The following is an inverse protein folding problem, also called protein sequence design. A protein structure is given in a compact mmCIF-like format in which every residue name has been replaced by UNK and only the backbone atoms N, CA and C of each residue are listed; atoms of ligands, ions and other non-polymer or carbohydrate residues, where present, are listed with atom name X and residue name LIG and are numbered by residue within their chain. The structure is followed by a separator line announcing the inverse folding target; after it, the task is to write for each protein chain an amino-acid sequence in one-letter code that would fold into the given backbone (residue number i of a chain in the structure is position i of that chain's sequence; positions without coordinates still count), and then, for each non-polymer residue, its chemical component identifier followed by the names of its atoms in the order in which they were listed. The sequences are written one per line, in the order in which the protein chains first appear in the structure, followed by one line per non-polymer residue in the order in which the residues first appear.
data_IF_876791313789
#
_entry.id   IF_876791313789
#
_cell.length_a   1.000
_cell.length_b   1.000
_cell.length_c   1.000
_cell.angle_alpha   90.00
_cell.angle_beta   90.00
_cell.angle_gamma   90.00
#
_symmetry.space_group_name_H-M   'P 1'
#
loop_
_entity.id
_entity.type
_entity.pdbx_description
1 polymer ?
#
# COMPACT_ATOMS: atom_id res chain seq x y z
N UNK A 1 -9.11 11.51 9.18
CA UNK A 1 -7.89 11.63 9.89
C UNK A 1 -8.20 13.66 9.10
N UNK A 2 -8.65 14.32 9.57
CA UNK A 2 -8.84 15.27 8.82
C UNK A 2 -6.87 15.67 8.45
N UNK A 3 -6.92 15.62 6.78
CA UNK A 3 -5.74 16.24 6.75
C UNK A 3 -5.61 17.29 6.26
N UNK A 4 -4.67 18.43 7.26
CA UNK A 4 -4.55 19.85 6.43
C UNK A 4 -4.13 19.82 5.26
N UNK A 5 -5.13 20.62 4.59
CA UNK A 5 -4.83 20.83 3.12
C UNK A 5 -3.59 21.77 2.56
N UNK A 6 -3.32 22.34 3.53
CA UNK A 6 -2.16 23.22 3.35
C UNK A 6 -1.18 22.62 2.87
N UNK A 7 -0.52 21.76 3.40
CA UNK A 7 0.56 21.07 3.18
C UNK A 7 0.74 19.62 2.21
N UNK A 8 -0.26 19.46 0.90
CA UNK A 8 0.07 18.79 -0.68
C UNK A 8 0.79 19.96 -1.07
N UNK A 9 1.91 20.18 -0.80
CA UNK A 9 2.98 21.36 -2.07
C UNK A 9 3.60 20.37 -2.43
N UNK A 10 3.56 19.43 -3.76
CA UNK A 10 4.94 19.19 -4.75
C UNK A 10 5.25 20.12 -5.09
N UNK A 11 6.40 20.81 -5.27
CA UNK A 11 7.24 21.49 -6.44
C UNK A 11 6.35 22.18 -7.54
N UNK A 12 5.95 23.30 -7.23
CA UNK A 12 5.42 23.50 -8.69
C UNK A 12 5.53 23.16 -10.11
N UNK A 13 7.06 23.28 -9.73
CA UNK A 13 7.42 22.59 -11.75
C UNK A 13 7.01 21.10 -11.75
N UNK A 14 7.18 20.12 -10.58
CA UNK A 14 6.40 18.79 -10.89
C UNK A 14 4.72 18.58 -11.62
N UNK A 15 4.70 19.69 -11.76
CA UNK A 15 3.25 19.98 -12.57
C UNK A 15 3.22 20.62 -13.76
N UNK A 16 4.32 20.84 -14.11
CA UNK A 16 4.39 21.23 -15.78
C UNK A 16 3.87 19.99 -16.58
N UNK A 17 2.39 20.72 -17.37
CA UNK A 17 2.73 20.34 -18.53
C UNK A 17 1.12 19.48 -18.73
N UNK A 18 0.45 19.44 -17.39
CA UNK A 18 -0.96 18.33 -17.61
C UNK A 18 -1.97 18.34 -15.98
N UNK A 19 -1.74 19.57 -15.15
CA UNK A 19 -2.28 20.44 -14.04
C UNK A 19 -2.79 20.95 -13.87
N UNK A 20 -4.08 21.85 -13.66
CA UNK A 20 -3.54 22.96 -13.08
C UNK A 20 -3.35 23.29 -11.84
N UNK A 21 -2.72 24.23 -11.35
CA UNK A 21 -2.28 24.61 -10.04
C UNK A 21 -2.13 24.19 -9.10
N UNK A 22 -1.58 23.52 -7.91
CA UNK A 22 -1.29 23.09 -6.99
C UNK A 22 -2.72 23.37 -6.20
N UNK A 23 -2.61 24.29 -5.60
CA UNK A 23 -3.72 24.64 -4.55
C UNK A 23 -5.35 24.39 -5.08
N UNK A 24 -5.72 24.01 -6.34
CA UNK A 24 -7.33 24.37 -6.81
C UNK A 24 -7.67 22.70 -5.95
N UNK A 25 -6.64 21.66 -6.20
CA UNK A 25 -7.58 20.20 -5.73
C UNK A 25 -7.46 20.61 -3.87
N UNK A 26 -6.43 20.91 -3.44
CA UNK A 26 -6.53 21.20 -1.89
C UNK A 26 -7.57 22.48 -1.45
N UNK A 27 -8.03 22.92 -1.99
CA UNK A 27 -9.12 24.32 -1.56
C UNK A 27 -10.17 23.81 -1.85
N UNK A 28 -10.80 23.60 -0.14
CA UNK A 28 -12.07 23.07 0.13
C UNK A 28 -13.03 23.63 -0.24
N UNK A 29 -13.47 25.01 -0.80
CA UNK A 29 -14.15 25.39 -1.23
C UNK A 29 -14.33 25.54 -2.89
N UNK A 30 -13.00 25.60 -3.75
CA UNK A 30 -13.05 25.45 -5.17
C UNK A 30 -13.50 23.86 -5.11
N UNK A 31 -13.40 22.85 -4.80
CA UNK A 31 -13.74 21.46 -4.45
C UNK A 31 -15.34 21.55 -4.49
N UNK A 32 -15.62 22.01 -3.43
CA UNK A 32 -16.89 21.94 -2.83
C UNK A 32 -17.88 22.43 -4.42
N UNK A 33 -17.74 23.76 -4.71
CA UNK A 33 -18.39 24.38 -6.35
C UNK A 33 -18.18 23.33 -7.01
N UNK A 34 -16.98 22.46 -7.46
CA UNK A 34 -17.01 21.43 -8.41
C UNK A 34 -17.85 20.45 -8.41
N UNK A 35 -17.99 20.08 -7.17
CA UNK A 35 -18.60 18.76 -6.29
C UNK A 35 -20.16 19.19 -6.37
N UNK A 36 -20.74 20.25 -6.10
CA UNK A 36 -21.81 20.75 -5.26
C UNK A 36 -22.24 20.42 -3.84
N UNK A 37 -21.43 20.94 -3.46
CA UNK A 37 -21.31 19.72 -2.40
C UNK A 37 -21.21 21.55 -1.23
N UNK A 38 -21.17 20.96 0.14
CA UNK A 38 -20.59 22.37 1.03
C UNK A 38 -19.12 21.66 1.55
N UNK A 39 -18.73 22.68 1.77
CA UNK A 39 -17.04 22.64 1.79
C UNK A 39 -16.31 22.30 3.11
N UNK A 40 -17.64 22.00 4.32
CA UNK A 40 -17.20 21.61 5.47
C UNK A 40 -17.69 19.82 5.32
N UNK A 41 -18.13 19.60 4.20
CA UNK A 41 -18.50 17.91 3.86
C UNK A 41 -17.53 17.02 3.27
N UNK A 42 -17.03 18.35 2.81
CA UNK A 42 -15.47 17.74 1.47
C UNK A 42 -14.46 16.67 2.58
N UNK A 43 -13.90 16.09 1.82
CA UNK A 43 -12.86 15.53 2.39
C UNK A 43 -11.87 14.31 1.61
N UNK A 44 -10.33 14.50 1.89
CA UNK A 44 -9.77 13.89 0.52
C UNK A 44 -9.76 12.62 1.68
N UNK A 45 -10.12 11.36 0.69
CA UNK A 45 -10.13 10.03 0.54
C UNK A 45 -8.39 9.41 0.35
N UNK A 46 -8.20 10.00 -1.00
CA UNK A 46 -7.06 9.54 -1.49
C UNK A 46 -6.21 10.27 -2.67
N UNK A 47 -5.34 10.27 -2.39
CA UNK A 47 -4.50 11.48 -3.74
C UNK A 47 -3.47 10.50 -4.43
N UNK A 48 -3.68 9.91 -5.93
CA UNK A 48 -3.22 9.74 -6.75
C UNK A 48 -2.27 10.56 -7.85
N UNK A 49 -0.79 10.96 -7.71
CA UNK A 49 0.08 11.50 -8.53
C UNK A 49 1.00 10.98 -8.66
N UNK A 50 1.34 10.86 -10.32
CA UNK A 50 2.31 10.43 -11.10
C UNK A 50 2.64 12.43 -11.94
N UNK A 51 4.36 12.45 -11.36
CA UNK A 51 4.63 13.36 -11.98
C UNK A 51 4.90 13.55 -13.38
N UNK A 52 4.17 15.26 -14.28
CA UNK A 52 4.20 15.24 -15.28
C UNK A 52 2.91 14.63 -16.32
N UNK A 53 2.01 13.62 -15.55
CA UNK A 53 1.23 12.96 -16.35
C UNK A 53 0.03 12.80 -15.75
N UNK A 54 -0.17 12.65 -14.23
CA UNK A 54 -1.81 12.72 -14.10
C UNK A 54 -1.59 13.10 -12.22
N UNK A 55 -3.04 14.02 -11.82
CA UNK A 55 -3.48 13.93 -10.90
C UNK A 55 -4.69 13.46 -10.59
N UNK A 56 -5.04 12.22 -10.16
CA UNK A 56 -6.15 11.81 -9.41
C UNK A 56 -6.82 12.01 -7.95
N UNK A 57 -7.69 12.42 -7.29
CA UNK A 57 -7.97 12.72 -6.12
C UNK A 57 -9.49 12.11 -6.39
N UNK A 58 -9.58 11.25 -4.70
CA UNK A 58 -10.58 10.39 -4.32
C UNK A 58 -11.06 11.19 -3.30
N UNK A 59 -12.45 12.30 -3.78
CA UNK A 59 -13.13 13.37 -2.17
C UNK A 59 -14.09 11.92 -1.92
N UNK A 60 -14.62 12.33 -0.03
CA UNK A 60 -15.49 11.78 0.14
C UNK A 60 -16.43 12.91 0.45
N UNK A 61 -17.48 12.88 0.27
CA UNK A 61 -18.98 14.23 0.48
C UNK A 61 -19.96 13.21 1.48
N UNK A 62 -19.65 13.57 2.67
CA UNK A 62 -21.15 12.57 3.27
C UNK A 62 -20.15 10.67 3.47
N UNK A 63 -21.09 9.85 2.77
CA UNK A 63 -21.06 8.69 2.27
C UNK A 63 -20.76 7.93 0.96
N UNK A 64 -20.90 9.47 0.05
CA UNK A 64 -20.49 9.08 -1.19
C UNK A 64 -19.01 9.54 -1.71
N UNK A 65 -18.63 8.97 -3.00
CA UNK A 65 -16.90 9.06 -3.08
C UNK A 65 -17.07 9.81 -4.48
N UNK A 66 -16.23 10.80 -4.99
CA UNK A 66 -16.15 11.80 -6.48
C UNK A 66 -14.54 11.22 -6.81
N UNK A 67 -14.17 10.80 -7.82
CA UNK A 67 -13.38 10.94 -8.18
C UNK A 67 -12.77 11.93 -9.62
N UNK A 68 -11.79 12.74 -8.76
CA UNK A 68 -11.64 14.25 -9.90
C UNK A 68 -10.35 13.89 -10.19
N UNK A 69 -10.02 13.73 -11.97
CA UNK A 69 -9.04 13.76 -12.39
C UNK A 69 -8.44 15.22 -12.72
N UNK A 70 -7.28 15.47 -12.77
CA UNK A 70 -7.13 16.72 -12.90
C UNK A 70 -5.64 16.46 -13.84
N UNK A 71 -6.46 16.73 -14.97
CA UNK A 71 -5.47 16.73 -16.32
C UNK A 71 -5.84 17.89 -17.40
N UNK A 72 -5.51 17.96 -18.57
CA UNK A 72 -5.77 18.80 -19.29
C UNK A 72 -6.94 19.84 -18.90
N UNK A 73 -8.16 18.58 -18.90
CA UNK A 73 -9.56 19.22 -18.26
C UNK A 73 -10.04 18.77 -17.18
N UNK A 74 -10.45 19.30 -16.18
CA UNK A 74 -10.79 18.29 -14.95
C UNK A 74 -11.75 17.48 -15.15
N UNK A 75 -12.14 16.32 -15.20
CA UNK A 75 -13.31 15.44 -14.72
C UNK A 75 -13.68 14.73 -13.62
N UNK A 76 -14.64 14.90 -13.51
CA UNK A 76 -15.45 14.24 -12.48
C UNK A 76 -16.23 13.22 -12.60
N UNK A 77 -16.25 12.34 -11.37
CA UNK A 77 -17.04 11.24 -11.94
C UNK A 77 -17.61 10.80 -10.35
N UNK A 78 -18.66 10.08 -10.13
CA UNK A 78 -19.00 9.40 -8.82
C UNK A 78 -17.88 8.01 -8.79
N UNK A 79 -17.97 7.70 -8.33
CA UNK A 79 -16.90 6.33 -7.52
C UNK A 79 -17.47 5.13 -8.51
N UNK A 80 -18.90 5.13 -8.09
CA UNK A 80 -19.71 4.25 -8.82
C UNK A 80 -20.06 3.48 -10.24
N UNK A 81 -19.17 4.81 -11.33
CA UNK A 81 -19.21 4.89 -12.58
C UNK A 81 -17.59 4.82 -12.95
N UNK A 82 -17.27 3.93 -12.24
CA UNK A 82 -15.90 3.04 -12.64
C UNK A 82 -15.97 2.71 -13.55
N UNK A 83 -15.76 2.86 -15.26
CA UNK A 83 -15.93 2.19 -16.26
C UNK A 83 -14.84 0.47 -15.96
N UNK A 84 -13.70 0.96 -15.64
CA UNK A 84 -12.27 0.44 -15.21
C UNK A 84 -12.77 -1.19 -14.37
N UNK A 85 -13.54 -0.86 -13.57
CA UNK A 85 -14.40 -1.54 -12.59
C UNK A 85 -15.72 -2.12 -12.80
N UNK A 86 -16.11 -2.75 -13.46
CA UNK A 86 -17.38 -2.96 -13.63
C UNK A 86 -18.11 -4.10 -13.37
N UNK A 87 -17.35 -4.52 -12.15
CA UNK A 87 -18.18 -5.08 -10.82
C UNK A 87 -18.15 -4.00 -9.74
N UNK A 88 -18.06 -2.95 -9.85
CA UNK A 88 -18.07 -2.14 -8.16
C UNK A 88 -19.68 -1.61 -8.11
N UNK A 89 -20.27 -1.64 -9.05
CA UNK A 89 -21.81 -1.13 -8.97
C UNK A 89 -22.22 -2.39 -7.34
N UNK A 90 -21.73 -3.75 -7.96
CA UNK A 90 -22.36 -5.07 -7.95
C UNK A 90 -21.64 -4.95 -6.18
N UNK A 91 -20.60 -4.93 -6.09
CA UNK A 91 -19.24 -4.80 -5.32
C UNK A 91 -20.45 -3.71 -3.34
N UNK A 92 -20.69 -2.46 -4.37
CA UNK A 92 -21.36 -1.33 -3.22
C UNK A 92 -22.66 -1.84 -3.24
N UNK A 93 -23.59 -3.00 -3.69
CA UNK A 93 -24.70 -2.45 -3.38
C UNK A 93 -25.47 -3.49 -2.42
N UNK A 94 -25.97 -2.77 -1.39
CA UNK A 94 -26.40 -3.54 0.25
C UNK A 94 -27.23 -4.73 -0.20
N UNK A 95 -28.26 -4.48 -0.90
CA UNK A 95 -29.11 -5.55 -1.45
C UNK A 95 -28.95 -6.89 -1.98
N UNK A 96 -27.96 -7.02 -3.20
CA UNK A 96 -27.27 -7.78 -3.32
C UNK A 96 -26.84 -8.80 -2.23
N UNK A 97 -25.80 -7.80 -1.48
CA UNK A 97 -24.78 -8.49 -0.64
C UNK A 97 -25.95 -9.18 0.50
N UNK A 98 -26.61 -8.67 1.15
CA UNK A 98 -27.88 -8.80 1.34
C UNK A 98 -28.69 -10.30 0.93
N UNK A 99 -29.05 -10.15 -0.23
CA UNK A 99 -29.52 -11.41 -0.76
C UNK A 99 -28.29 -12.52 -1.15
N UNK A 100 -27.36 -12.35 -1.22
CA UNK A 100 -26.16 -13.38 -1.56
C UNK A 100 -25.58 -14.11 0.28
N UNK A 101 -25.94 -13.30 1.00
CA UNK A 101 -25.77 -13.88 2.57
C UNK A 101 -27.20 -14.17 3.35
N UNK A 102 -27.68 -13.57 2.55
CA UNK A 102 -29.34 -14.13 3.10
C UNK A 102 -29.67 -13.49 4.74
N UNK A 103 -29.12 -12.42 4.96
CA UNK A 103 -29.13 -11.26 6.12
C UNK A 103 -28.63 -10.13 5.57
N UNK A 104 -29.64 -9.42 6.67
CA UNK A 104 -29.16 -7.79 5.84
C UNK A 104 -27.62 -7.12 6.32
N UNK A 105 -27.18 -6.43 5.45
CA UNK A 105 -25.55 -6.02 5.18
C UNK A 105 -25.78 -4.86 4.99
N UNK A 106 -24.73 -4.36 5.61
CA UNK A 106 -24.07 -2.51 5.14
C UNK A 106 -22.93 -3.19 4.82
N UNK A 107 -22.56 -2.05 3.85
CA UNK A 107 -21.15 -2.06 2.86
C UNK A 107 -20.68 -1.19 3.63
N UNK A 108 -19.12 -0.99 3.56
CA UNK A 108 -18.43 0.08 4.55
C UNK A 108 -17.37 -0.16 3.34
N UNK A 109 -16.71 0.68 2.39
CA UNK A 109 -16.00 1.01 1.79
C UNK A 109 -14.44 0.94 2.20
N UNK A 110 -13.73 -0.06 2.78
CA UNK A 110 -12.50 -0.08 2.97
C UNK A 110 -10.98 0.68 2.29
N UNK A 111 -10.80 0.24 0.92
CA UNK A 111 -10.13 0.77 -0.01
C UNK A 111 -10.67 0.94 -1.31
N UNK A 112 -10.46 2.14 -1.82
CA UNK A 112 -10.93 2.25 -3.46
C UNK A 112 -9.55 3.02 -4.50
N UNK A 113 -9.06 2.31 -4.82
CA UNK A 113 -7.77 2.47 -6.15
C UNK A 113 -8.84 3.02 -7.68
N UNK A 114 -9.09 4.23 -8.26
CA UNK A 114 -9.69 4.08 -9.23
C UNK A 114 -9.11 3.92 -9.92
N UNK A 115 -9.67 2.70 -11.36
CA UNK A 115 -9.66 1.87 -12.28
C UNK A 115 -8.61 1.01 -12.11
N UNK A 116 -8.47 0.65 -10.85
CA UNK A 116 -7.47 -0.51 -10.25
C UNK A 116 -8.34 -1.89 -9.45
N UNK A 117 -8.83 -0.91 -8.36
CA UNK A 117 -9.52 -2.13 -7.49
C UNK A 117 -10.13 -1.38 -6.37
N UNK A 118 -11.00 -2.30 -5.55
CA UNK A 118 -12.08 -1.60 -4.62
C UNK A 118 -11.87 -2.70 -3.70
N UNK A 119 -11.94 -2.79 -2.61
CA UNK A 119 -12.16 -3.70 -1.33
C UNK A 119 -13.28 -3.15 -0.03
N UNK A 120 -14.27 -3.63 -0.40
CA UNK A 120 -15.41 -3.72 1.25
C UNK A 120 -15.76 -4.29 2.37
N UNK A 121 -16.26 -3.99 3.38
CA UNK A 121 -16.73 -4.94 4.40
C UNK A 121 -17.63 -4.80 4.46
N UNK A 122 -18.75 -6.24 4.13
CA UNK A 122 -19.87 -6.58 4.41
C UNK A 122 -19.98 -6.99 5.76
N UNK A 123 -20.58 -6.48 6.84
CA UNK A 123 -21.46 -6.37 7.78
C UNK A 123 -23.00 -6.44 7.97
N UNK A 124 -23.07 -7.92 8.97
CA UNK A 124 -24.32 -8.07 8.96
C UNK A 124 -24.09 -9.08 10.11
N UNK A 125 -26.39 -9.48 10.54
CA UNK A 125 -26.30 -10.63 11.47
C UNK A 125 -25.71 -11.99 10.97
N UNK A 126 -24.72 -12.69 11.48
CA UNK A 126 -23.56 -13.98 10.87
C UNK A 126 -22.66 -13.54 9.62
N UNK A 127 -22.67 -12.23 9.54
CA UNK A 127 -21.99 -11.50 8.60
C UNK A 127 -20.54 -10.78 8.39
N UNK A 128 -19.68 -11.03 8.29
CA UNK A 128 -18.47 -10.06 8.78
C UNK A 128 -17.38 -10.48 7.71
N UNK A 129 -17.06 -10.47 6.42
CA UNK A 129 -16.74 -10.69 5.20
C UNK A 129 -15.84 -9.25 4.20
N UNK A 130 -14.54 -9.37 4.44
CA UNK A 130 -14.20 -8.56 3.07
C UNK A 130 -14.21 -8.54 1.68
N UNK A 131 -14.97 -8.14 0.72
CA UNK A 131 -15.21 -8.59 -0.52
C UNK A 131 -14.10 -7.41 -1.37
N UNK A 132 -13.42 -8.27 -2.52
CA UNK A 132 -12.82 -7.41 -3.29
C UNK A 132 -12.48 -7.52 -4.89
N UNK A 133 -12.40 -6.87 -5.69
CA UNK A 133 -12.64 -6.61 -6.95
C UNK A 133 -11.27 -6.34 -7.58
N UNK A 134 -10.56 -6.14 -8.91
CA UNK A 134 -9.30 -6.00 -9.04
C UNK A 134 -9.76 -5.95 -10.77
N UNK A 135 -8.99 -4.45 -11.81
CA UNK A 135 -9.65 -4.75 -13.15
C UNK A 135 -8.79 -5.53 -13.74
N UNK A 136 -7.18 -5.92 -13.10
CA UNK A 136 -6.18 -6.80 -14.04
C UNK A 136 -6.51 -8.39 -13.14
N UNK A 137 -6.85 -8.24 -12.26
CA UNK A 137 -6.46 -9.24 -11.10
C UNK A 137 -7.32 -10.20 -12.14
N UNK A 138 -7.28 -11.59 -12.22
CA UNK A 138 -7.63 -12.83 -12.03
C UNK A 138 -7.94 -13.66 -10.36
N UNK A 139 -9.14 -12.75 -10.02
CA UNK A 139 -9.38 -13.29 -8.45
C UNK A 139 -9.47 -14.58 -8.20
N UNK A 140 -9.77 -15.60 -9.13
CA UNK A 140 -9.76 -16.73 -8.91
C UNK A 140 -8.05 -17.35 -8.62
N UNK A 141 -7.36 -17.13 -10.09
CA UNK A 141 -6.15 -17.33 -9.78
C UNK A 141 -5.65 -16.97 -7.98
N UNK A 142 -5.80 -15.84 -7.63
CA UNK A 142 -5.56 -14.92 -6.24
C UNK A 142 -6.24 -15.85 -5.56
N UNK A 143 -7.44 -16.41 -5.28
CA UNK A 143 -7.66 -17.06 -4.45
C UNK A 143 -7.51 -18.54 -4.18
N UNK A 144 -7.22 -18.87 -5.33
CA UNK A 144 -6.55 -20.64 -5.44
C UNK A 144 -5.06 -20.34 -4.86
N UNK A 145 -4.28 -19.14 -4.79
CA UNK A 145 -2.90 -19.61 -4.27
C UNK A 145 -3.11 -18.90 -2.47
N UNK A 146 -4.03 -18.26 -2.34
CA UNK A 146 -4.25 -18.15 -1.02
C UNK A 146 -4.90 -18.98 -0.48
N UNK A 147 -5.94 -19.67 -0.59
CA UNK A 147 -6.17 -21.48 -0.34
C UNK A 147 -5.84 -22.16 -0.18
N UNK A 148 -4.61 -22.17 -1.08
CA UNK A 148 -3.17 -23.36 -0.88
C UNK A 148 -2.47 -22.43 0.07
N UNK A 149 -2.30 -21.39 0.63
CA UNK A 149 -1.26 -21.09 1.53
C UNK A 149 -2.81 -21.25 3.08
N UNK A 150 -3.74 -21.28 3.00
CA UNK A 150 -4.68 -21.27 4.10
C UNK A 150 -4.66 -22.73 4.51
N UNK A 151 -4.49 -23.79 3.45
CA UNK A 151 -4.76 -24.81 4.02
C UNK A 151 -3.33 -25.34 4.15
N UNK A 152 -2.29 -24.34 4.08
CA UNK A 152 -1.07 -25.19 4.08
C UNK A 152 -1.18 -25.73 5.85
N UNK A 153 -0.67 -27.13 6.14
CA UNK A 153 -0.73 -27.36 7.66
C UNK A 153 0.08 -27.02 8.76
N UNK A 154 1.65 -26.61 8.21
CA UNK A 154 2.65 -26.31 8.98
C UNK A 154 2.26 -24.42 9.16
N UNK A 155 1.06 -23.78 8.65
CA UNK A 155 1.25 -22.35 8.89
C UNK A 155 1.19 -21.83 10.23
N UNK A 156 2.12 -21.47 10.72
CA UNK A 156 2.57 -20.80 11.87
C UNK A 156 2.38 -19.39 11.94
N UNK A 157 1.45 -18.95 11.17
CA UNK A 157 0.77 -17.28 11.46
C UNK A 157 -1.16 -17.58 11.20
N UNK A 158 -1.34 -16.30 11.55
CA UNK A 158 -2.81 -16.21 11.62
C UNK A 158 -2.92 -15.39 9.48
N UNK A 159 -3.82 -15.52 8.79
CA UNK A 159 -4.46 -14.97 8.07
C UNK A 159 -5.86 -14.81 7.38
N UNK A 160 -6.68 -13.67 6.87
CA UNK A 160 -7.87 -14.01 6.69
C UNK A 160 -8.45 -15.34 5.67
N UNK A 161 -9.56 -16.15 5.87
CA UNK A 161 -9.84 -17.28 5.56
C UNK A 161 -10.45 -16.58 4.27
N UNK A 162 -10.10 -17.48 2.88
CA UNK A 162 -10.58 -17.22 1.69
C UNK A 162 -11.79 -17.92 1.50
N UNK A 163 -13.13 -16.57 1.20
CA UNK A 163 -14.23 -17.67 1.12
C UNK A 163 -14.61 -18.01 -0.40
N UNK A 164 -13.42 -17.82 -1.43
CA UNK A 164 -14.18 -18.00 -2.64
C UNK A 164 -14.45 -17.12 -3.59
N UNK A 165 -14.49 -17.02 -4.52
CA UNK A 165 -15.05 -15.79 -5.53
C UNK A 165 -16.42 -16.24 -6.41
N UNK A 166 -17.63 -15.31 -6.14
CA UNK A 166 -18.98 -15.66 -6.65
C UNK A 166 -18.66 -15.33 -8.03
N UNK A 167 -20.53 -15.68 -8.55
CA UNK A 167 -20.64 -15.96 -9.91
C UNK A 167 -19.93 -14.23 -11.08
N UNK A 168 -20.30 -13.33 -10.20
CA UNK A 168 -19.95 -11.78 -10.44
C UNK A 168 -18.31 -11.51 -11.01
N UNK A 169 -17.43 -12.28 -10.20
CA UNK A 169 -16.03 -11.96 -10.21
C UNK A 169 -15.45 -11.27 -8.46
N UNK A 170 -16.13 -10.97 -8.00
CA UNK A 170 -16.10 -10.74 -6.45
C UNK A 170 -15.65 -11.74 -5.17
N UNK A 171 -13.88 -11.37 -5.23
CA UNK A 171 -13.49 -12.45 -4.17
C UNK A 171 -14.32 -12.41 -2.58
N UNK A 172 -14.54 -13.41 -1.98
CA UNK A 172 -14.54 -12.92 -0.49
C UNK A 172 -13.64 -13.86 0.26
N UNK A 173 -13.41 -13.08 1.30
CA UNK A 173 -12.48 -13.51 2.52
C UNK A 173 -13.16 -13.11 3.64
N UNK A 174 -13.08 -14.10 5.17
CA UNK A 174 -13.38 -13.66 5.99
C UNK A 174 -12.76 -12.35 6.84
N UNK A 175 -13.47 -11.66 7.53
CA UNK A 175 -13.09 -10.56 7.94
C UNK A 175 -11.99 -10.76 9.20
N UNK A 176 -10.94 -10.29 9.39
CA UNK A 176 -9.71 -10.14 10.29
C UNK A 176 -10.19 -8.99 11.79
N UNK A 177 -10.07 -9.65 12.95
CA UNK A 177 -9.86 -8.62 13.63
C UNK A 177 -8.56 -8.34 14.39
N UNK A 178 -8.27 -7.20 14.85
CA UNK A 178 -7.33 -6.54 15.32
C UNK A 178 -6.41 -5.20 14.99
N UNK A 179 -5.64 -4.66 15.16
CA UNK A 179 -5.41 -3.51 15.24
C UNK A 179 -3.64 -3.44 14.25
N UNK A 180 -3.61 -2.34 13.69
CA UNK A 180 -2.73 -1.98 12.31
C UNK A 180 -1.41 -1.43 13.17
N UNK A 181 -0.53 -1.91 12.93
CA UNK A 181 0.90 -1.34 13.59
C UNK A 181 0.50 0.37 14.02
N UNK A 182 0.31 1.06 13.19
CA UNK A 182 0.06 2.72 13.09
C UNK A 182 -0.66 2.81 14.07
N UNK A 183 -2.05 2.04 14.70
CA UNK A 183 -2.57 2.30 15.65
C UNK A 183 -2.10 1.52 17.03
N UNK A 184 -0.92 0.78 17.13
CA UNK A 184 -0.69 0.72 18.30
C UNK A 184 1.05 1.21 18.46
N UNK A 185 1.67 1.73 17.65
CA UNK A 185 2.89 2.63 17.65
C UNK A 185 2.60 3.77 19.09
N UNK A 186 1.63 4.41 19.20
CA UNK A 186 1.53 5.22 20.68
C UNK A 186 1.92 4.22 21.92
N UNK A 187 1.75 3.22 21.98
CA UNK A 187 1.67 2.10 23.34
C UNK A 187 2.25 1.38 23.19
N UNK A 188 2.82 0.94 21.87
CA UNK A 188 3.77 -0.85 21.34
C UNK A 188 4.73 -0.17 20.57
N UNK A 189 6.59 -0.70 21.30
CA UNK A 189 7.55 0.40 20.69
C UNK A 189 7.63 -0.56 19.13
N UNK A 190 8.04 0.30 18.29
CA UNK A 190 8.29 -0.43 16.97
C UNK A 190 9.07 -1.60 16.44
N UNK A 191 10.25 -1.66 17.25
CA UNK A 191 10.84 -3.22 17.76
C UNK A 191 10.17 -4.20 17.53
N UNK A 192 8.99 -4.03 19.28
CA UNK A 192 8.20 -5.34 19.00
C UNK A 192 7.57 -5.64 18.09
N UNK A 193 6.92 -4.55 17.55
CA UNK A 193 5.92 -4.81 16.30
C UNK A 193 6.96 -5.68 15.24
N UNK A 194 7.74 -5.20 14.92
CA UNK A 194 8.64 -5.61 13.90
C UNK A 194 9.54 -7.06 14.52
N UNK A 195 9.62 -7.47 15.71
CA UNK A 195 9.68 -8.74 16.41
C UNK A 195 8.91 -10.11 16.18
N UNK A 196 7.56 -9.37 16.41
CA UNK A 196 6.60 -10.34 16.55
C UNK A 196 6.13 -10.37 14.96
N UNK A 197 6.63 -9.64 13.54
CA UNK A 197 6.48 -9.78 11.98
C UNK A 197 7.58 -11.57 12.06
N UNK A 198 8.63 -10.91 13.00
CA UNK A 198 9.59 -11.72 12.51
C UNK A 198 9.76 -12.85 12.80
N UNK A 199 9.21 -12.88 14.19
CA UNK A 199 8.79 -14.64 14.71
C UNK A 199 8.04 -15.18 13.44
N UNK A 200 6.84 -14.76 13.03
CA UNK A 200 5.83 -15.35 11.70
C UNK A 200 6.14 -15.78 10.75
N UNK A 201 7.25 -14.99 10.24
CA UNK A 201 7.94 -14.77 8.62
C UNK A 201 8.29 -16.63 8.27
N UNK A 202 8.90 -16.98 9.03
CA UNK A 202 9.83 -18.54 8.92
C UNK A 202 8.44 -19.20 8.04
N UNK A 203 7.42 -19.21 8.81
CA UNK A 203 6.32 -19.98 8.65
C UNK A 203 5.59 -19.36 7.15
N UNK A 204 5.71 -18.00 6.65
CA UNK A 204 5.37 -17.84 5.59
C UNK A 204 6.45 -18.14 4.50
N UNK A 205 7.60 -18.48 5.18
CA UNK A 205 8.74 -18.95 3.43
C UNK A 205 8.90 -20.45 3.90
N UNK A 206 8.09 -21.28 4.60
CA UNK A 206 7.81 -22.61 4.62
C UNK A 206 7.07 -22.99 3.38
N UNK A 207 5.90 -21.97 3.38
CA UNK A 207 5.02 -22.54 2.27
C UNK A 207 5.54 -22.59 0.81
N UNK A 208 4.91 -24.05 0.02
CA UNK A 208 5.11 -24.24 -1.36
C UNK A 208 5.08 -22.63 -2.11
N UNK A 209 6.56 -22.67 -2.97
CA UNK A 209 6.23 -22.00 -3.40
C UNK A 209 5.61 -21.57 -4.99
N UNK A 210 4.81 -23.19 -5.65
CA UNK A 210 4.33 -22.92 -6.71
C UNK A 210 4.21 -22.49 -7.74
N UNK A 211 3.39 -21.74 -8.75
CA UNK A 211 3.49 -20.78 -9.86
C UNK A 211 3.60 -19.56 -9.23
N UNK A 212 4.64 -18.59 -8.38
CA UNK A 212 4.74 -17.27 -8.24
C UNK A 212 5.55 -16.56 -8.87
N UNK A 213 5.24 -15.08 -9.24
CA UNK A 213 6.27 -14.07 -9.64
C UNK A 213 7.56 -14.92 -8.82
N UNK A 214 8.66 -13.93 -9.70
CA UNK A 214 9.77 -13.69 -8.94
C UNK A 214 9.65 -12.47 -8.42
N UNK A 215 10.65 -11.66 -7.09
CA UNK A 215 10.57 -10.50 -7.14
C UNK A 215 12.15 -10.81 -5.91
N UNK A 216 13.06 -11.06 -6.85
CA UNK A 216 14.05 -10.90 -6.39
C UNK A 216 15.14 -9.85 -6.19
N UNK A 217 16.29 -9.71 -6.13
CA UNK A 217 17.32 -8.72 -6.35
C UNK A 217 17.22 -7.75 -7.16
N UNK A 218 16.96 -8.92 -8.40
CA UNK A 218 17.27 -7.94 -10.26
C UNK A 218 15.84 -7.35 -10.09
N UNK A 219 14.65 -8.10 -10.36
CA UNK A 219 13.54 -7.37 -10.17
C UNK A 219 13.09 -6.02 -9.39
N UNK A 220 13.10 -6.13 -8.23
CA UNK A 220 13.61 -4.44 -7.11
C UNK A 220 14.56 -3.88 -8.09
N UNK A 221 15.89 -3.74 -8.60
CA UNK A 221 16.67 -2.89 -9.47
C UNK A 221 15.59 -2.81 -10.69
N UNK A 222 15.44 -3.44 -11.15
CA UNK A 222 15.07 -3.05 -12.52
C UNK A 222 13.47 -2.64 -12.27
N UNK A 223 12.73 -2.45 -10.90
CA UNK A 223 11.64 -1.67 -10.58
C UNK A 223 11.91 -0.15 -10.51
N UNK A 224 13.52 -0.34 -9.44
CA UNK A 224 14.08 0.84 -9.27
C UNK A 224 14.58 1.72 -10.34
N UNK A 225 15.16 1.43 -11.65
CA UNK A 225 15.30 2.30 -12.53
C UNK A 225 14.69 2.39 -13.18
N UNK A 226 13.78 1.90 -13.80
CA UNK A 226 12.69 1.97 -14.51
C UNK A 226 11.27 2.63 -14.10
N UNK A 227 10.81 2.92 -12.78
CA UNK A 227 9.68 3.21 -12.22
C UNK A 227 9.78 4.20 -11.29
N UNK A 228 10.68 3.69 -10.47
CA UNK A 228 11.07 4.76 -8.94
C UNK A 228 11.51 6.44 -9.38
N UNK A 229 13.01 5.63 -9.55
CA UNK A 229 13.78 6.80 -10.01
C UNK A 229 13.16 7.96 -10.63
N UNK A 230 13.01 7.79 -11.75
CA UNK A 230 12.53 8.46 -12.73
C UNK A 230 11.25 9.39 -12.50
N UNK A 231 10.32 8.95 -11.48
CA UNK A 231 8.92 9.50 -10.77
C UNK A 231 9.78 9.88 -9.50
N UNK A 232 10.47 9.45 -8.57
CA UNK A 232 10.88 10.56 -7.80
C UNK A 232 11.47 12.01 -8.29
N UNK A 233 12.37 11.64 -9.14
CA UNK A 233 13.52 12.63 -9.64
C UNK A 233 12.34 13.84 -10.48
N UNK A 234 11.42 13.18 -10.87
CA UNK A 234 10.66 14.29 -11.76
C UNK A 234 9.82 15.19 -10.53
N UNK A 235 9.42 14.91 -9.71
CA UNK A 235 8.57 15.35 -8.69
C UNK A 235 10.13 15.59 -7.72
N UNK A 236 11.19 15.51 -7.81
CA UNK A 236 12.12 16.65 -6.68
C UNK A 236 13.10 16.16 -7.69
N UNK A 237 13.78 17.14 -8.22
CA UNK A 237 14.84 17.19 -9.58
C UNK A 237 16.00 17.23 -8.34
N UNK A 238 16.25 17.67 -7.83
CA UNK A 238 17.01 17.99 -6.55
C UNK A 238 18.13 16.94 -6.33
N UNK A 239 17.07 16.12 -5.92
CA UNK A 239 17.57 14.71 -5.47
C UNK A 239 17.69 13.77 -6.50
N UNK A 240 17.90 13.94 -7.64
CA UNK A 240 18.17 12.48 -8.96
C UNK A 240 19.52 11.78 -8.88
N UNK A 241 20.55 13.50 -8.78
CA UNK A 241 21.81 13.01 -8.65
C UNK A 241 21.73 11.32 -7.61
N UNK A 242 21.75 11.96 -6.34
CA UNK A 242 21.83 11.29 -5.27
C UNK A 242 20.96 10.05 -5.56
N UNK A 243 20.05 9.73 -5.79
CA UNK A 243 19.07 8.73 -6.24
C UNK A 243 19.34 7.53 -7.48
N UNK A 244 20.14 8.15 -8.12
CA UNK A 244 21.02 7.24 -9.07
C UNK A 244 22.52 7.09 -8.28
N UNK A 245 22.79 7.61 -7.71
CA UNK A 245 24.26 6.98 -7.03
C UNK A 245 23.95 6.11 -6.36
N UNK A 246 22.71 6.13 -5.07
CA UNK A 246 22.17 5.13 -4.27
C UNK A 246 22.04 3.53 -5.33
N UNK A 247 21.15 3.92 -6.17
CA UNK A 247 20.85 2.70 -7.47
C UNK A 247 21.82 1.97 -7.94
N UNK A 248 22.96 2.89 -8.29
CA UNK A 248 24.08 2.28 -8.75
C UNK A 248 24.53 1.51 -7.56
N UNK A 249 24.60 2.07 -6.39
CA UNK A 249 25.27 1.14 -5.17
C UNK A 249 24.36 0.03 -4.97
N UNK A 250 23.52 0.03 -5.17
CA UNK A 250 22.32 -1.33 -4.97
C UNK A 250 22.68 -2.09 -5.92
N UNK A 251 22.81 -1.50 -7.14
CA UNK A 251 23.21 -2.51 -8.12
C UNK A 251 24.33 -3.58 -8.00
N UNK A 252 26.03 -2.54 -7.89
CA UNK A 252 26.73 -2.78 -7.81
C UNK A 252 27.40 -4.10 -6.65
N UNK A 253 26.15 -3.55 -5.42
CA UNK A 253 26.31 -4.02 -3.92
C UNK A 253 25.38 -5.15 -4.10
N UNK A 254 24.59 -6.11 -5.12
CA UNK A 254 23.36 -6.73 -5.32
C UNK A 254 23.77 -8.03 -5.00
N UNK A 255 22.86 -8.63 -3.62
CA UNK A 255 23.08 -10.18 -3.01
C UNK A 255 23.34 -11.87 -3.95
N UNK A 256 23.84 -12.29 -3.76
CA UNK A 256 23.33 -13.52 -5.14
C UNK A 256 22.30 -13.76 -4.61
N UNK A 257 21.94 -14.46 -5.91
CA UNK A 257 20.30 -15.24 -6.36
C UNK A 257 20.74 -16.53 -5.05
N UNK A 258 19.94 -16.32 -4.08
CA UNK A 258 19.58 -17.39 -3.08
C UNK A 258 18.41 -18.11 -3.25
N UNK A 259 18.35 -19.51 -2.63
CA UNK A 259 17.42 -20.03 -2.85
C UNK A 259 15.83 -19.68 -2.23
N UNK A 260 14.77 -19.56 -3.48
CA UNK A 260 13.58 -18.62 -3.48
C UNK A 260 12.94 -18.75 -2.01
N UNK A 261 11.87 -17.72 -0.99
CA UNK A 261 10.88 -18.73 -0.56
C UNK A 261 9.81 -18.24 -0.93
N UNK A 262 8.96 -18.32 -0.10
CA UNK A 262 7.42 -17.71 -0.42
C UNK A 262 7.54 -16.37 0.71
N UNK A 263 7.44 -15.14 -0.22
CA UNK A 263 7.46 -14.12 0.58
C UNK A 263 5.61 -13.38 0.22
N UNK A 264 4.98 -12.40 1.26
CA UNK A 264 4.10 -11.90 0.68
C UNK A 264 4.07 -10.37 -0.22
N UNK A 265 5.31 -10.40 -0.46
CA UNK A 265 6.06 -9.11 -1.44
C UNK A 265 5.32 -7.83 -1.64
N UNK A 266 4.32 -7.43 -0.37
CA UNK A 266 3.87 -6.24 -0.08
C UNK A 266 3.65 -6.29 1.50
N UNK A 267 4.50 -6.82 2.27
CA UNK A 267 4.00 -6.50 3.56
C UNK A 267 4.70 -5.32 4.33
N UNK A 268 3.54 -4.22 4.39
CA UNK A 268 3.71 -3.31 4.91
C UNK A 268 2.74 -3.35 6.27
N UNK A 269 3.16 -2.07 7.18
CA UNK A 269 2.41 -2.00 8.13
C UNK A 269 0.51 -2.08 8.27
N UNK A 270 -0.16 -2.04 6.69
CA UNK A 270 -1.34 -1.87 6.90
C UNK A 270 -1.78 -3.01 6.25
N UNK A 271 -0.66 -4.08 6.06
CA UNK A 271 -1.33 -5.34 5.85
C UNK A 271 -0.86 -6.37 6.80
N UNK A 272 -1.01 -6.03 8.07
CA UNK A 272 -0.54 -6.68 9.36
C UNK A 272 -1.45 -6.20 10.73
N UNK A 273 -2.23 -7.48 10.65
CA UNK A 273 -3.01 -6.72 12.15
C UNK A 273 -2.43 -7.74 12.99
N UNK A 274 -2.69 -6.87 14.29
CA UNK A 274 -1.92 -7.38 15.49
C UNK A 274 -3.15 -7.94 16.39
N UNK A 275 -3.28 -9.25 17.26
CA UNK A 275 -4.15 -8.88 18.26
C UNK A 275 -3.58 -8.72 19.60
N UNK A 276 -4.25 -8.35 20.57
CA UNK A 276 -3.70 -7.74 21.89
C UNK A 276 -2.37 -8.36 22.22
N UNK A 277 -2.50 -9.88 22.34
CA UNK A 277 -0.91 -10.24 22.07
C UNK A 277 -0.26 -10.32 21.67
N UNK A 278 0.07 -9.10 20.52
CA UNK A 278 0.59 -8.66 19.35
C UNK A 278 1.48 -9.83 18.41
N UNK A 279 0.08 -11.06 18.27
CA UNK A 279 0.20 -12.33 17.12
C UNK A 279 0.08 -11.01 15.85
N UNK A 280 0.62 -11.51 14.83
CA UNK A 280 0.36 -11.23 13.41
C UNK A 280 -0.66 -11.91 12.61
N UNK A 281 -1.46 -11.12 11.87
CA UNK A 281 -2.52 -11.77 11.05
C UNK A 281 -1.97 -11.49 9.46
N UNK A 282 -1.66 -11.86 8.58
CA UNK A 282 -1.03 -11.40 7.29
C UNK A 282 -2.65 -11.58 6.49
N UNK A 283 -2.64 -10.23 5.86
CA UNK A 283 -4.09 -9.39 5.16
C UNK A 283 -3.44 -8.99 3.73
N UNK A 284 -4.43 -9.19 3.05
CA UNK A 284 -3.80 -8.63 0.99
C UNK A 284 -2.92 -9.54 0.80
N UNK A 285 -3.06 -11.36 0.41
CA UNK A 285 -1.63 -11.80 0.02
C UNK A 285 -2.08 -12.04 -1.49
N UNK A 286 -2.14 -10.81 -1.95
CA UNK A 286 -2.21 -10.67 -3.60
C UNK A 286 -1.21 -10.52 -4.37
N UNK A 287 0.46 -10.53 -3.68
CA UNK A 287 1.34 -10.31 -4.05
C UNK A 287 1.83 -11.17 -3.63
N UNK A 288 1.83 -12.35 -2.99
CA UNK A 288 2.19 -13.53 -2.72
C UNK A 288 3.34 -13.83 -3.97
N UNK A 289 4.95 -13.83 -3.61
CA UNK A 289 5.66 -14.10 -4.46
C UNK A 289 6.51 -14.82 -4.35
N UNK A 290 7.86 -15.56 -5.17
CA UNK A 290 8.77 -15.90 -4.65
C UNK A 290 10.04 -14.89 -4.85
N UNK A 291 10.80 -14.93 -3.69
CA UNK A 291 11.70 -13.88 -3.18
C UNK A 291 12.76 -14.42 -2.00
N UNK A 292 13.60 -13.34 -1.64
CA UNK A 292 14.17 -12.92 -0.48
C UNK A 292 13.96 -13.35 0.81
N UNK A 293 13.78 -14.19 1.40
CA UNK A 293 13.74 -13.85 2.74
C UNK A 293 13.40 -12.83 3.83
N UNK A 294 14.54 -12.09 3.53
CA UNK A 294 14.73 -10.59 4.22
C UNK A 294 13.77 -9.77 3.96
N UNK A 295 13.40 -9.71 2.31
CA UNK A 295 12.62 -9.01 1.56
C UNK A 295 11.39 -8.02 2.84
N UNK A 296 10.23 -8.90 2.89
CA UNK A 296 9.11 -8.44 3.70
C UNK A 296 9.59 -7.65 4.90
N UNK A 297 10.57 -8.38 5.93
CA UNK A 297 10.98 -7.85 6.82
C UNK A 297 11.65 -6.42 6.68
N UNK A 298 12.00 -6.43 5.68
CA UNK A 298 12.50 -4.71 5.09
C UNK A 298 11.63 -3.87 5.26
N UNK A 299 10.35 -4.40 3.89
CA UNK A 299 9.30 -3.61 3.67
C UNK A 299 8.72 -3.34 4.57
N UNK A 300 8.47 -4.00 5.82
CA UNK A 300 7.59 -3.59 7.07
C UNK A 300 8.33 -2.50 7.89
N UNK A 301 9.75 -3.31 8.08
CA UNK A 301 10.77 -1.90 8.80
C UNK A 301 10.84 -0.96 8.15
N UNK A 302 10.76 -0.42 6.27
CA UNK A 302 10.73 0.62 5.94
C UNK A 302 9.42 1.47 5.80
N UNK A 303 8.44 1.18 6.07
CA UNK A 303 6.76 1.48 6.50
C UNK A 303 7.00 2.15 7.96
N UNK A 304 7.57 1.33 9.23
CA UNK A 304 7.61 1.73 10.45
C UNK A 304 8.26 2.67 10.40
N UNK A 305 9.73 2.86 9.47
CA UNK A 305 10.49 4.18 9.43
C UNK A 305 9.65 5.62 9.01
N UNK A 306 8.94 5.41 7.74
CA UNK A 306 8.28 6.58 6.77
C UNK A 306 7.57 6.93 8.18
N UNK A 307 6.22 5.71 8.48
CA UNK A 307 5.69 6.18 9.67
C UNK A 307 6.17 7.22 10.95
N UNK A 308 7.32 6.96 11.33
CA UNK A 308 8.09 7.70 12.54
C UNK A 308 8.52 9.02 12.15
N UNK A 309 8.60 8.96 10.65
CA UNK A 309 9.17 10.40 9.81
C UNK A 309 8.05 11.22 9.93
N UNK A 310 6.86 11.04 9.93
CA UNK A 310 5.32 11.43 9.28
C UNK A 310 4.93 11.98 10.53
N UNK A 311 4.70 11.30 11.73
CA UNK A 311 4.59 11.36 12.75
C UNK A 311 5.69 12.24 14.03
N UNK A 312 6.64 12.15 13.55
CA UNK A 312 7.48 12.89 14.64
C UNK A 312 7.88 12.09 15.71
N UNK A 313 7.82 11.19 15.30
CA UNK A 313 8.09 9.53 16.26
C UNK A 313 9.12 8.57 15.66
N UNK A 314 10.56 9.12 15.98
CA UNK A 314 11.88 8.43 14.87
C UNK A 314 11.68 6.67 15.81
N UNK A 315 11.59 6.23 14.76
CA UNK A 315 11.36 4.73 14.84
C UNK A 315 12.99 4.02 14.38
N UNK A 316 13.82 3.74 15.13
CA UNK A 316 15.03 3.30 15.08
C UNK A 316 14.80 1.75 14.49
N UNK A 317 15.86 1.12 13.69
CA UNK A 317 15.74 -0.29 13.24
C UNK A 317 16.98 -0.62 14.00
N UNK A 318 16.36 -1.52 15.02
CA UNK A 318 17.74 -1.84 15.61
C UNK A 318 19.35 -2.63 14.85
N UNK A 319 20.30 -2.21 15.07
CA UNK A 319 21.16 -3.04 14.46
C UNK A 319 21.70 -4.39 14.70
N UNK A 320 21.54 -5.07 13.75
CA UNK A 320 21.48 -6.55 13.91
C UNK A 320 20.10 -6.95 13.62
N UNK A 321 19.19 -6.24 13.43
CA UNK A 321 17.73 -6.88 13.06
C UNK A 321 17.65 -7.44 11.73
N UNK A 322 17.25 -8.31 10.79
CA UNK A 322 17.10 -8.88 9.58
C UNK A 322 17.46 -10.30 9.56
N UNK A 323 17.42 -10.90 11.06
CA UNK A 323 17.50 -12.38 10.90
C UNK A 323 19.31 -13.13 10.43
N UNK A 324 19.27 -14.29 9.45
CA UNK A 324 20.63 -14.87 9.29
C UNK A 324 21.42 -14.36 8.52
N UNK A 325 20.63 -13.49 7.82
CA UNK A 325 21.74 -12.35 6.38
C UNK A 325 21.73 -11.22 6.78
N UNK A 326 22.09 -10.48 7.82
CA UNK A 326 21.81 -8.64 7.95
C UNK A 326 22.19 -7.66 6.98
N UNK A 327 23.48 -8.05 6.01
CA UNK A 327 23.87 -7.37 4.94
C UNK A 327 22.62 -7.18 3.85
N UNK A 328 22.11 -8.92 3.61
CA UNK A 328 20.55 -8.94 2.49
C UNK A 328 19.54 -7.86 2.75
N UNK A 329 19.28 -8.33 4.28
CA UNK A 329 18.15 -7.39 5.16
C UNK A 329 18.43 -6.11 4.74
N UNK A 330 19.77 -5.69 5.38
CA UNK A 330 20.67 -4.05 4.93
C UNK A 330 20.30 -3.75 3.27
N UNK A 331 20.36 -4.46 2.32
CA UNK A 331 20.44 -4.01 1.24
C UNK A 331 18.46 -3.64 0.84
N UNK A 332 17.68 -4.74 1.36
CA UNK A 332 16.60 -4.50 1.14
C UNK A 332 15.58 -3.28 1.85
N UNK A 333 16.62 -3.30 2.42
CA UNK A 333 15.54 -1.89 3.46
C UNK A 333 16.00 -0.82 2.78
N UNK A 334 17.40 -0.84 2.38
CA UNK A 334 17.38 0.62 1.67
C UNK A 334 16.56 0.84 0.50
N UNK A 335 16.67 -0.58 -0.45
CA UNK A 335 15.96 -0.46 -1.42
C UNK A 335 14.45 -0.09 -1.32
N UNK A 336 14.08 -0.50 -0.21
CA UNK A 336 12.95 -0.27 0.30
C UNK A 336 12.45 1.37 0.27
N UNK A 337 13.55 1.96 1.65
CA UNK A 337 13.68 3.45 1.90
C UNK A 337 13.18 4.05 0.54
N UNK A 338 13.99 3.93 0.18
CA UNK A 338 13.73 4.84 -1.74
C UNK A 338 12.94 3.80 -2.75
N UNK A 339 12.45 2.74 -2.95
CA UNK A 339 12.13 2.33 -3.83
C UNK A 339 10.74 1.81 -3.85
N UNK A 340 10.08 2.33 -2.44
CA UNK A 340 8.41 2.35 -2.15
C UNK A 340 8.57 3.72 -1.16
N UNK A 341 9.46 4.32 0.29
CA UNK A 341 8.73 4.79 1.18
C UNK A 341 8.86 6.29 -0.04
N UNK A 342 10.36 6.15 -0.60
CA UNK A 342 9.82 8.02 -1.59
C UNK A 342 8.82 7.90 -2.14
N UNK A 343 8.68 6.94 -3.43
CA UNK A 343 7.85 6.80 -4.24
C UNK A 343 6.02 6.69 -3.83
N UNK A 344 5.77 6.28 -2.55
CA UNK A 344 4.96 6.71 -1.46
C UNK A 344 4.52 8.10 -1.41
N UNK A 345 5.41 8.35 -0.92
CA UNK A 345 5.36 9.92 -0.58
C UNK A 345 5.04 10.87 -1.51
N UNK A 346 6.00 10.31 -2.93
CA UNK A 346 5.58 11.42 -4.42
C UNK A 346 4.30 10.56 -4.33
N UNK A 347 3.61 9.36 -4.89
CA UNK A 347 2.43 9.53 -4.78
C UNK A 347 1.37 9.86 -4.52
N UNK A 348 1.16 9.87 -3.15
CA UNK A 348 0.04 10.72 -2.11
C UNK A 348 0.46 11.95 -2.14
N UNK A 349 1.49 12.68 -1.91
CA UNK A 349 1.54 14.03 -1.78
C UNK A 349 1.85 13.96 -0.67
N UNK A 350 3.07 13.61 0.13
CA UNK A 350 2.70 13.39 1.62
C UNK A 350 2.73 14.79 2.29
N UNK A 351 2.54 15.14 3.59
CA UNK A 351 2.53 16.27 4.13
C UNK A 351 4.55 16.49 4.33
N UNK A 352 5.08 17.91 3.61
CA UNK A 352 6.16 17.63 4.05
C UNK A 352 7.48 16.82 2.98
N UNK A 353 6.40 16.35 1.76
CA UNK A 353 6.97 15.69 0.64
C UNK A 353 8.69 15.86 0.69
N UNK A 354 9.25 16.99 0.22
CA UNK A 354 10.56 17.01 -0.20
C UNK A 354 11.52 16.03 1.08
N UNK A 355 11.25 17.28 2.58
CA UNK A 355 11.96 17.06 3.47
C UNK A 355 11.95 15.77 4.41
N UNK A 356 10.97 15.08 4.00
CA UNK A 356 10.81 13.58 3.98
C UNK A 356 11.28 12.41 2.98
N UNK A 357 11.52 13.23 1.99
CA UNK A 357 12.14 12.16 1.09
C UNK A 357 13.81 12.49 1.07
N UNK A 358 14.52 13.50 1.30
CA UNK A 358 15.16 14.16 1.94
C UNK A 358 15.97 13.27 3.41
N UNK A 359 15.35 12.61 3.85
CA UNK A 359 15.52 12.05 5.44
C UNK A 359 15.66 10.38 5.26
N UNK A 360 14.55 9.94 4.00
CA UNK A 360 14.73 8.53 3.63
C UNK A 360 15.80 8.27 2.74
N UNK A 361 16.16 9.59 1.95
CA UNK A 361 17.50 9.38 1.23
C UNK A 361 18.71 9.62 2.33
N UNK A 362 19.21 10.05 2.40
CA UNK A 362 19.77 10.57 3.99
C UNK A 362 20.19 9.04 4.68
N UNK A 363 18.78 7.99 4.90
CA UNK A 363 19.13 7.41 5.77
C UNK A 363 19.53 5.77 5.36
N UNK A 364 19.28 5.84 4.10
CA UNK A 364 19.98 4.99 2.56
C UNK A 364 21.18 5.02 2.38
N UNK A 365 21.72 6.38 2.48
CA UNK A 365 22.68 6.58 2.03
C UNK A 365 23.86 6.06 3.51
N UNK A 366 23.13 6.68 4.53
CA UNK A 366 24.22 5.97 5.28
C UNK A 366 24.03 4.65 5.62
N UNK A 367 23.06 3.87 5.22
CA UNK A 367 22.89 2.28 5.57
C UNK A 367 24.00 1.65 4.09
N UNK A 368 24.31 2.56 3.32
CA UNK A 368 25.03 1.84 2.18
C UNK A 368 26.39 1.88 2.15
N UNK A 369 27.06 0.72 1.88
CA UNK A 369 28.42 0.72 2.03
C UNK A 369 29.11 1.68 1.25
#
# INVERSE_FOLDING_TARGET
MNLDWGHLVAPADAYKGATPTPPAFADPQLVADLLNADADSVAIDNVWFIPHRSLTVVYRVGDDRFVVDYGNTVAVRPMVDDVKLPALPLLLDPRRASEHFGADVEVQVLSYLPGERCAVHYRGDGVDVVAKISRNGDMRAGERRQRALFDFPERGFAMAEPLGVDDDGIRLERAVNGKRAEALMPTVSPTDLLAAVQVALPFLHAAPLGQRPSLGPTEVITRMQNKVVPRVAAALPHLAGRLTNICAKLAATRPCDGAPVAIHGDLHTANVLFSDSLQPTFIDLDNLAAGDAEYDLAVFAGRLRLHGLLTGTPTVVPPGYGGPDADRFRWHLVATLVGRQMKTCVRHLAPGLAGHCEMLLAEAEALCW
#
